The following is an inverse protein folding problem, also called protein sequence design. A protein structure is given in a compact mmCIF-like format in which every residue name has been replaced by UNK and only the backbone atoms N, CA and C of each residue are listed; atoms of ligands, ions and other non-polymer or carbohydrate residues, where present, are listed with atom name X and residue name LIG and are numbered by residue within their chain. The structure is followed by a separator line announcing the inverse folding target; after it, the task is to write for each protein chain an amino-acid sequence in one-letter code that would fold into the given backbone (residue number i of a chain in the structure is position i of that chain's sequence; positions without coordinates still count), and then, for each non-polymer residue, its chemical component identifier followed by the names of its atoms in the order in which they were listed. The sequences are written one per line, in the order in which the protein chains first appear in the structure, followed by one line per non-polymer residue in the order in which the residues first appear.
data_IF_618707708388
#
_entry.id   IF_618707708388
#
_cell.length_a   1.000
_cell.length_b   1.000
_cell.length_c   1.000
_cell.angle_alpha   90.00
_cell.angle_beta   90.00
_cell.angle_gamma   90.00
#
_symmetry.space_group_name_H-M   'P 1'
#
loop_
_entity.id
_entity.type
_entity.pdbx_description
1 polymer ?
#
# COMPACT_ATOMS: atom_id res chain seq x y z
N UNK A 1 -60.98 -45.16 55.65
CA UNK A 1 -61.26 -44.32 55.13
C UNK A 1 -60.53 -43.32 55.05
N UNK A 2 -59.24 -42.61 54.32
CA UNK A 2 -58.66 -41.30 54.51
C UNK A 2 -59.18 -40.15 54.31
N UNK A 3 -59.25 -38.81 55.30
CA UNK A 3 -60.02 -38.18 55.44
C UNK A 3 -59.87 -37.04 54.41
N UNK A 4 -61.07 -36.20 53.61
CA UNK A 4 -60.41 -35.79 52.18
C UNK A 4 -59.82 -34.90 52.28
N UNK A 5 -59.65 -33.86 53.51
CA UNK A 5 -58.69 -32.49 53.93
C UNK A 5 -57.52 -32.68 53.99
N UNK A 6 -57.38 -34.43 54.43
CA UNK A 6 -55.42 -34.59 54.39
C UNK A 6 -55.30 -34.85 53.03
N UNK A 7 -55.83 -35.48 52.21
CA UNK A 7 -55.47 -35.57 51.16
C UNK A 7 -55.10 -34.23 49.83
N UNK A 8 -56.03 -33.14 49.96
CA UNK A 8 -56.10 -31.67 50.08
C UNK A 8 -54.82 -30.82 50.05
N UNK A 9 -54.39 -31.25 51.56
CA UNK A 9 -53.40 -30.18 52.27
C UNK A 9 -52.45 -31.10 51.89
N UNK A 10 -51.93 -32.75 51.35
CA UNK A 10 -50.77 -33.06 50.74
C UNK A 10 -50.72 -32.91 49.61
N UNK A 11 -51.64 -32.88 48.64
CA UNK A 11 -51.62 -32.70 47.60
C UNK A 11 -50.98 -30.78 47.12
N UNK A 12 -51.16 -30.40 47.96
CA UNK A 12 -51.06 -28.83 48.13
C UNK A 12 -49.31 -28.74 48.51
N UNK A 13 -49.09 -29.26 49.51
CA UNK A 13 -47.50 -29.46 49.76
C UNK A 13 -46.49 -30.38 48.71
N UNK A 14 -46.70 -30.94 47.91
CA UNK A 14 -46.17 -31.85 47.13
C UNK A 14 -46.07 -30.99 45.81
N UNK A 15 -46.98 -30.14 45.19
CA UNK A 15 -47.14 -28.83 44.21
C UNK A 15 -46.38 -27.62 44.78
N UNK A 16 -46.33 -27.56 45.96
CA UNK A 16 -45.34 -26.27 46.87
C UNK A 16 -44.01 -27.10 46.57
N UNK A 17 -43.49 -28.01 46.92
CA UNK A 17 -42.08 -28.54 46.81
C UNK A 17 -41.59 -28.70 45.25
N UNK A 18 -42.75 -29.14 44.25
CA UNK A 18 -42.60 -29.15 43.10
C UNK A 18 -42.10 -27.87 42.40
N UNK A 19 -42.52 -27.10 43.01
CA UNK A 19 -42.68 -25.72 42.57
C UNK A 19 -41.44 -24.86 43.12
N UNK A 20 -41.03 -25.26 44.00
CA UNK A 20 -39.52 -24.92 45.06
C UNK A 20 -38.27 -25.72 44.74
N UNK A 21 -38.55 -26.40 44.08
CA UNK A 21 -37.52 -27.29 43.32
C UNK A 21 -37.80 -27.23 41.92
N UNK A 22 -38.00 -26.84 40.97
CA UNK A 22 -38.08 -26.32 40.01
C UNK A 22 -37.61 -24.88 39.95
N UNK A 23 -38.06 -23.66 40.35
CA UNK A 23 -37.38 -22.70 40.82
C UNK A 23 -35.72 -22.31 41.28
N UNK A 24 -35.46 -23.32 42.48
CA UNK A 24 -34.10 -23.61 42.71
C UNK A 24 -33.39 -24.30 41.40
N UNK A 25 -34.15 -24.75 40.30
CA UNK A 25 -32.83 -25.53 39.41
C UNK A 25 -33.02 -24.63 38.44
N UNK A 26 -34.19 -23.55 38.03
CA UNK A 26 -33.77 -22.49 37.42
C UNK A 26 -33.01 -21.05 37.61
N UNK A 27 -32.67 -21.18 38.96
CA UNK A 27 -31.68 -19.94 39.61
C UNK A 27 -30.59 -20.98 39.24
N UNK A 28 -30.79 -21.53 39.68
CA UNK A 28 -29.13 -22.60 40.06
C UNK A 28 -28.66 -22.84 38.29
N UNK A 29 -29.47 -22.78 37.80
CA UNK A 29 -28.69 -22.94 36.07
C UNK A 29 -28.23 -22.12 35.80
N UNK A 30 -29.18 -21.09 35.83
CA UNK A 30 -28.95 -19.58 35.44
C UNK A 30 -27.40 -19.13 35.78
N UNK A 31 -27.22 -19.04 37.35
CA UNK A 31 -26.14 -18.65 37.51
C UNK A 31 -24.88 -19.30 37.41
N UNK A 32 -24.88 -20.67 37.53
CA UNK A 32 -23.29 -21.59 36.68
C UNK A 32 -23.21 -21.45 35.33
N UNK A 33 -24.38 -20.75 33.89
CA UNK A 33 -23.87 -20.32 33.22
C UNK A 33 -23.50 -18.67 32.70
N UNK A 34 -24.28 -18.09 33.49
CA UNK A 34 -23.46 -16.55 33.72
C UNK A 34 -21.85 -16.39 33.17
N UNK A 35 -20.86 -17.17 34.06
CA UNK A 35 -19.50 -16.78 34.33
C UNK A 35 -19.09 -17.39 33.01
N UNK A 36 -19.63 -18.95 32.22
CA UNK A 36 -19.47 -18.99 31.00
C UNK A 36 -19.46 -18.20 29.70
N UNK A 37 -20.75 -17.27 29.62
CA UNK A 37 -21.24 -16.94 28.77
C UNK A 37 -20.20 -15.33 28.64
N UNK A 38 -20.13 -14.49 29.85
CA UNK A 38 -19.06 -13.79 30.78
C UNK A 38 -18.05 -14.14 29.69
N UNK A 39 -16.94 -15.11 30.30
CA UNK A 39 -15.65 -15.53 29.85
C UNK A 39 -15.73 -15.31 28.08
N UNK A 40 -17.02 -16.35 27.54
CA UNK A 40 -16.57 -16.15 26.29
C UNK A 40 -17.09 -14.80 25.52
N UNK A 41 -17.97 -14.03 25.71
CA UNK A 41 -18.05 -12.51 25.52
C UNK A 41 -16.68 -11.73 25.55
N UNK A 42 -16.06 -12.30 26.86
CA UNK A 42 -14.48 -11.23 26.90
C UNK A 42 -13.25 -11.98 26.01
N UNK A 43 -13.67 -13.41 25.32
CA UNK A 43 -12.64 -13.67 24.83
C UNK A 43 -13.01 -13.26 23.24
N UNK A 44 -14.42 -13.04 22.47
CA UNK A 44 -14.99 -12.77 21.45
C UNK A 44 -13.82 -11.11 21.38
N UNK A 45 -14.39 -10.31 22.25
CA UNK A 45 -14.30 -8.61 22.64
C UNK A 45 -12.18 -8.80 22.03
N UNK A 46 -11.69 -9.76 23.00
CA UNK A 46 -10.08 -9.96 22.73
C UNK A 46 -9.98 -10.46 21.35
N UNK A 47 -10.40 -11.58 20.67
CA UNK A 47 -10.48 -11.98 19.24
C UNK A 47 -10.47 -10.39 18.53
N UNK A 48 -11.88 -9.82 18.61
CA UNK A 48 -12.06 -8.80 17.50
C UNK A 48 -10.86 -7.52 17.91
N UNK A 49 -10.66 -7.39 19.04
CA UNK A 49 -9.24 -6.45 19.44
C UNK A 49 -8.07 -6.94 18.25
N UNK A 50 -7.80 -8.34 18.77
CA UNK A 50 -6.92 -9.17 17.76
C UNK A 50 -6.70 -8.85 16.67
N UNK A 51 -7.67 -9.32 16.08
CA UNK A 51 -8.25 -9.37 14.48
C UNK A 51 -8.37 -7.57 14.42
N UNK A 52 -8.70 -6.53 14.91
CA UNK A 52 -8.54 -5.37 14.24
C UNK A 52 -6.87 -4.76 14.61
N UNK A 53 -6.43 -5.10 15.33
CA UNK A 53 -4.93 -4.91 15.01
C UNK A 53 -3.91 -5.88 14.18
N UNK A 54 -4.30 -6.81 13.97
CA UNK A 54 -3.54 -7.17 13.05
C UNK A 54 -4.19 -7.06 11.52
N UNK A 55 -5.10 -6.32 11.24
CA UNK A 55 -5.76 -5.86 10.15
C UNK A 55 -5.13 -4.15 9.97
N UNK A 56 -4.81 -3.82 11.16
CA UNK A 56 -4.32 -2.26 11.02
C UNK A 56 -2.95 -2.31 10.69
N UNK A 57 -1.94 -3.53 10.84
CA UNK A 57 -0.94 -3.66 11.12
C UNK A 57 -0.92 -4.04 9.36
N UNK A 58 -1.68 -5.32 8.65
CA UNK A 58 -1.68 -5.19 7.46
C UNK A 58 -2.10 -4.14 6.39
N UNK A 59 -2.69 -3.16 7.02
CA UNK A 59 -3.08 -2.09 5.64
C UNK A 59 -2.09 -1.20 5.63
N UNK A 60 -1.10 -0.79 7.43
CA UNK A 60 0.20 -0.32 6.93
C UNK A 60 1.41 -0.86 6.16
N UNK A 61 1.68 -2.04 5.97
CA UNK A 61 2.46 -3.57 5.08
C UNK A 61 1.96 -2.86 3.61
N UNK A 62 0.82 -3.23 3.55
CA UNK A 62 0.32 -2.73 1.99
C UNK A 62 0.15 -1.14 1.60
N UNK A 63 0.24 -0.22 2.61
CA UNK A 63 0.79 0.87 2.04
C UNK A 63 1.91 0.83 1.71
N UNK A 64 2.65 0.56 2.69
CA UNK A 64 4.50 0.71 2.73
C UNK A 64 4.85 -0.25 1.35
N UNK A 65 4.52 -1.60 0.92
CA UNK A 65 4.46 -2.28 -0.42
C UNK A 65 4.42 -1.24 -1.76
N UNK A 66 3.06 -0.51 -1.69
CA UNK A 66 2.41 0.19 -3.15
C UNK A 66 3.50 0.95 -2.60
N UNK A 67 3.62 2.61 -1.70
CA UNK A 67 4.65 3.33 -1.76
C UNK A 67 6.21 2.92 -2.30
N UNK A 68 6.29 1.60 -2.04
CA UNK A 68 7.77 0.48 -2.63
C UNK A 68 7.90 0.62 -3.72
N UNK A 69 6.13 -0.13 -4.17
CA UNK A 69 5.99 -0.34 -6.06
C UNK A 69 6.40 0.24 -6.65
N UNK A 70 5.91 2.13 -6.06
CA UNK A 70 5.02 3.27 -6.92
C UNK A 70 6.58 3.87 -7.45
N UNK A 71 7.66 4.06 -6.53
CA UNK A 71 9.39 4.34 -6.28
C UNK A 71 9.56 3.16 -7.13
N UNK A 72 9.83 2.43 -7.46
CA UNK A 72 10.64 1.25 -8.32
C UNK A 72 10.11 1.30 -9.63
N UNK A 73 8.51 1.40 -9.49
CA UNK A 73 7.79 1.82 -11.23
C UNK A 73 8.97 2.95 -11.64
N UNK A 74 8.75 4.45 -11.34
CA UNK A 74 9.33 5.13 -11.16
C UNK A 74 10.68 5.45 -11.51
N UNK A 75 11.71 4.73 -11.11
CA UNK A 75 12.93 4.41 -11.35
C UNK A 75 12.89 3.88 -12.61
N UNK A 76 12.02 2.54 -12.76
CA UNK A 76 12.70 1.92 -13.89
C UNK A 76 12.36 2.81 -15.03
N UNK A 77 11.21 3.60 -15.14
CA UNK A 77 10.65 4.21 -16.36
C UNK A 77 11.98 5.29 -16.45
N UNK A 78 12.53 6.08 -15.67
CA UNK A 78 13.58 7.06 -15.55
C UNK A 78 14.81 6.27 -16.21
N UNK A 79 15.29 4.94 -15.99
CA UNK A 79 16.37 4.30 -16.38
C UNK A 79 15.79 3.66 -17.92
N UNK A 80 14.78 3.38 -17.98
CA UNK A 80 14.14 2.87 -19.19
C UNK A 80 13.92 4.69 -20.26
N UNK A 81 13.70 5.69 -19.94
CA UNK A 81 14.07 7.25 -20.83
C UNK A 81 15.50 7.31 -20.94
N UNK A 82 16.36 7.43 -19.90
CA UNK A 82 17.82 7.00 -19.67
C UNK A 82 18.82 6.12 -21.27
N UNK A 83 18.22 5.26 -20.92
CA UNK A 83 18.23 4.29 -21.93
C UNK A 83 18.11 4.77 -23.53
N UNK A 84 16.99 5.23 -23.60
CA UNK A 84 16.46 5.64 -24.64
C UNK A 84 17.57 6.86 -25.37
N UNK A 85 17.52 7.66 -24.31
CA UNK A 85 18.69 8.82 -24.93
C UNK A 85 20.03 8.31 -25.43
N UNK A 86 20.44 7.43 -24.79
CA UNK A 86 21.64 6.45 -24.97
C UNK A 86 21.60 6.02 -26.41
N UNK A 87 20.79 5.99 -26.46
CA UNK A 87 20.04 5.53 -27.96
C UNK A 87 20.24 6.36 -29.12
N UNK A 88 19.89 6.80 -28.70
CA UNK A 88 19.52 8.84 -29.38
C UNK A 88 21.03 9.22 -29.78
N UNK A 89 21.95 9.07 -28.67
CA UNK A 89 23.23 9.53 -29.20
C UNK A 89 24.02 8.47 -29.88
N UNK A 90 23.68 7.26 -29.72
CA UNK A 90 24.61 6.00 -30.58
C UNK A 90 23.68 6.24 -31.65
N UNK A 91 22.82 6.85 -32.39
CA UNK A 91 22.31 6.98 -33.51
C UNK A 91 22.67 7.72 -34.09
N UNK A 92 22.64 9.17 -33.42
CA UNK A 92 23.40 10.37 -33.68
C UNK A 92 25.02 10.37 -34.13
N UNK A 93 25.52 9.59 -33.55
CA UNK A 93 26.87 9.32 -33.72
C UNK A 93 26.86 8.34 -35.29
N UNK A 94 25.86 7.78 -35.49
CA UNK A 94 26.17 6.53 -36.57
C UNK A 94 25.16 7.91 -37.81
N UNK A 95 24.92 8.84 -37.78
CA UNK A 95 24.07 9.75 -38.73
C UNK A 95 22.77 9.54 -38.64
N UNK A 96 22.09 8.54 -38.11
CA UNK A 96 20.88 7.99 -38.08
C UNK A 96 19.48 8.79 -37.40
N UNK A 97 19.64 10.31 -38.00
CA UNK A 97 18.45 11.18 -37.25
C UNK A 97 17.35 10.55 -37.41
N UNK A 98 16.67 9.62 -37.72
CA UNK A 98 15.12 9.43 -37.76
C UNK A 98 15.38 8.98 -36.29
N UNK A 99 16.11 7.66 -36.87
CA UNK A 99 16.22 6.97 -35.10
C UNK A 99 16.86 7.83 -33.93
N UNK A 100 17.88 8.78 -34.08
CA UNK A 100 17.77 9.30 -32.60
C UNK A 100 16.59 10.23 -32.70
N UNK A 101 15.73 10.55 -33.87
CA UNK A 101 14.20 11.55 -33.42
C UNK A 101 13.35 10.32 -32.46
N UNK A 102 13.21 9.34 -32.86
CA UNK A 102 12.60 8.15 -32.46
C UNK A 102 12.67 7.60 -31.13
N UNK A 103 13.95 7.64 -30.80
CA UNK A 103 14.71 7.31 -29.30
C UNK A 103 14.04 8.50 -28.45
N UNK A 104 14.18 9.88 -29.12
CA UNK A 104 14.14 11.18 -28.04
C UNK A 104 12.24 10.61 -27.82
N UNK A 105 11.50 10.72 -28.89
CA UNK A 105 10.46 10.99 -28.62
C UNK A 105 9.95 9.39 -27.74
N UNK A 106 10.12 8.29 -27.73
CA UNK A 106 10.43 7.33 -26.59
C UNK A 106 10.23 7.35 -25.57
N UNK A 107 12.08 8.49 -25.41
CA UNK A 107 12.33 8.63 -24.01
C UNK A 107 10.90 9.59 -23.56
N UNK A 108 10.68 10.87 -24.68
CA UNK A 108 9.65 11.63 -23.83
C UNK A 108 8.13 11.10 -23.77
N UNK A 109 8.02 9.98 -24.33
CA UNK A 109 6.95 9.24 -23.70
C UNK A 109 6.67 8.60 -22.60
N UNK A 110 8.05 7.67 -22.53
CA UNK A 110 8.46 6.77 -20.98
C UNK A 110 8.06 8.18 -19.81
N UNK A 111 8.64 9.67 -20.07
CA UNK A 111 8.69 10.67 -18.87
C UNK A 111 7.52 10.91 -18.67
N UNK A 112 6.60 11.15 -19.95
CA UNK A 112 5.22 11.54 -19.88
C UNK A 112 3.89 10.41 -19.36
N UNK A 113 4.85 9.20 -18.99
CA UNK A 113 3.84 8.42 -18.30
C UNK A 113 4.19 8.45 -17.16
N UNK A 114 5.05 8.87 -16.82
CA UNK A 114 5.68 9.16 -15.00
C UNK A 114 4.50 10.07 -14.98
N UNK A 115 4.25 10.00 -13.39
CA UNK A 115 3.11 11.27 -12.42
C UNK A 115 3.25 12.65 -13.09
N UNK A 116 2.44 13.28 -14.27
CA UNK A 116 2.95 14.48 -14.59
C UNK A 116 2.90 15.57 -13.25
N UNK A 117 3.95 16.38 -13.67
CA UNK A 117 3.92 18.05 -12.27
C UNK A 117 3.98 17.13 -11.20
N UNK A 118 5.13 16.36 -10.59
CA UNK A 118 5.68 15.70 -9.79
C UNK A 118 7.07 16.66 -9.99
N UNK A 119 7.42 16.69 -11.06
CA UNK A 119 8.79 17.32 -10.68
C UNK A 119 8.80 17.78 -12.34
N UNK A 120 9.23 19.53 -12.09
CA UNK A 120 9.27 20.94 -12.94
C UNK A 120 10.44 20.26 -13.99
N UNK A 121 11.82 19.44 -13.77
CA UNK A 121 12.41 19.44 -14.61
C UNK A 121 12.18 18.16 -15.61
N UNK A 122 11.74 17.34 -14.70
CA UNK A 122 11.08 16.01 -15.99
C UNK A 122 10.19 16.62 -16.19
N UNK A 123 9.18 17.30 -16.08
CA UNK A 123 8.33 17.82 -17.72
C UNK A 123 9.18 18.50 -18.68
N UNK A 124 10.05 19.66 -18.35
CA UNK A 124 10.69 20.52 -18.96
C UNK A 124 11.52 19.43 -19.68
N UNK A 125 12.46 18.62 -19.21
CA UNK A 125 13.09 17.64 -20.15
C UNK A 125 12.56 16.62 -21.01
N UNK A 126 10.94 16.45 -20.49
CA UNK A 126 9.93 15.58 -21.22
C UNK A 126 9.53 16.71 -22.53
N UNK A 127 9.44 17.91 -22.73
CA UNK A 127 8.81 18.49 -23.93
C UNK A 127 10.47 19.03 -24.84
N UNK A 128 11.46 18.72 -24.16
CA UNK A 128 12.86 19.12 -24.67
C UNK A 128 12.59 17.67 -25.60
N UNK A 129 12.81 16.79 -25.45
CA UNK A 129 13.21 15.41 -25.75
C UNK A 129 11.79 15.01 -26.71
N UNK A 130 10.53 15.40 -26.70
CA UNK A 130 9.67 15.48 -27.82
C UNK A 130 9.44 16.48 -28.92
N UNK A 131 10.21 17.33 -28.68
CA UNK A 131 10.70 18.43 -29.61
C UNK A 131 11.50 18.71 -30.19
N UNK A 132 12.60 18.07 -29.72
CA UNK A 132 14.18 17.68 -30.11
C UNK A 132 14.18 17.08 -31.61
N UNK A 133 14.89 18.05 -32.47
CA UNK A 133 15.40 18.17 -34.00
C UNK A 133 16.59 18.50 -34.35
N UNK A 134 17.30 17.41 -35.27
CA UNK A 134 18.75 17.20 -35.57
C UNK A 134 18.90 18.20 -36.72
N UNK A 135 19.55 18.80 -36.83
CA UNK A 135 20.26 19.43 -37.87
C UNK A 135 21.46 19.26 -38.72
N UNK A 136 21.30 18.98 -39.86
CA UNK A 136 22.58 18.52 -40.89
C UNK A 136 23.68 19.13 -40.76
N UNK A 137 23.61 20.44 -40.94
CA UNK A 137 24.40 21.59 -41.25
C UNK A 137 25.09 21.92 -40.20
N UNK A 138 25.90 20.97 -39.58
CA UNK A 138 27.16 21.23 -38.24
C UNK A 138 27.00 21.15 -36.83
N UNK A 139 25.95 21.39 -36.58
CA UNK A 139 25.05 21.70 -34.64
C UNK A 139 25.18 19.82 -34.08
N UNK A 140 26.06 19.14 -35.15
CA UNK A 140 26.13 17.74 -34.27
C UNK A 140 26.83 17.50 -32.86
N UNK A 141 27.41 18.25 -32.66
CA UNK A 141 28.27 18.74 -31.23
C UNK A 141 27.33 19.36 -30.13
N UNK A 142 26.62 19.98 -30.88
CA UNK A 142 25.52 20.84 -29.62
C UNK A 142 24.40 19.47 -29.56
N UNK A 143 23.84 19.02 -30.24
CA UNK A 143 23.14 18.17 -30.26
C UNK A 143 23.44 17.01 -29.30
N UNK A 144 24.32 16.61 -29.51
CA UNK A 144 25.06 15.52 -28.73
C UNK A 144 25.48 16.12 -27.40
N UNK A 145 25.78 17.20 -27.12
CA UNK A 145 25.97 17.85 -25.60
C UNK A 145 24.60 17.83 -25.05
N UNK A 146 23.44 18.41 -25.75
CA UNK A 146 22.55 18.88 -25.02
C UNK A 146 21.85 16.98 -24.95
N UNK A 147 22.13 16.64 -25.79
CA UNK A 147 21.22 14.76 -25.32
C UNK A 147 22.13 14.42 -24.17
N UNK A 148 23.42 14.61 -23.84
CA UNK A 148 23.99 14.63 -22.82
C UNK A 148 23.71 14.90 -21.75
N UNK A 149 23.57 16.48 -21.60
CA UNK A 149 23.05 17.18 -20.34
C UNK A 149 21.97 16.80 -20.03
N UNK A 150 20.73 16.17 -20.74
CA UNK A 150 19.63 14.98 -20.54
C UNK A 150 19.50 14.51 -19.95
N UNK A 151 20.76 13.52 -20.23
CA UNK A 151 21.07 12.11 -20.13
C UNK A 151 21.64 12.41 -18.10
N UNK A 152 22.23 13.44 -17.95
CA UNK A 152 22.57 14.02 -16.75
C UNK A 152 21.67 14.09 -16.12
N UNK A 153 20.30 15.00 -16.36
CA UNK A 153 19.04 15.12 -15.57
C UNK A 153 18.58 14.16 -14.88
N UNK A 154 18.74 13.08 -15.94
CA UNK A 154 17.61 11.91 -16.09
C UNK A 154 18.89 10.87 -14.85
N UNK A 155 20.08 11.20 -14.26
CA UNK A 155 20.80 10.20 -13.52
C UNK A 155 20.69 11.09 -11.74
N UNK A 156 20.46 12.83 -12.02
CA UNK A 156 20.10 12.90 -10.88
C UNK A 156 18.49 12.71 -10.02
N UNK A 157 17.83 12.74 -11.61
CA UNK A 157 16.69 12.13 -10.72
C UNK A 157 16.53 10.54 -10.67
N UNK A 158 17.42 9.75 -10.85
CA UNK A 158 17.06 8.41 -9.98
C UNK A 158 18.08 8.30 -9.26
N UNK A 159 18.68 8.88 -8.81
CA UNK A 159 19.78 8.74 -7.81
C UNK A 159 19.75 10.14 -6.66
N UNK A 160 18.42 10.37 -6.43
CA UNK A 160 17.98 12.16 -5.52
C UNK A 160 19.05 12.04 -4.40
N UNK A 161 19.78 12.92 -4.26
CA UNK A 161 20.83 13.12 -3.50
C UNK A 161 20.55 12.58 -1.74
N UNK A 162 21.28 11.66 -1.44
CA UNK A 162 21.01 11.04 -0.01
C UNK A 162 21.26 11.94 0.63
N UNK A 163 22.21 12.96 0.41
CA UNK A 163 23.20 13.77 1.24
C UNK A 163 22.68 14.41 2.53
N UNK A 164 20.82 14.73 2.74
CA UNK A 164 20.33 15.26 3.21
C UNK A 164 19.82 14.88 4.46
N UNK A 165 20.42 13.46 4.90
CA UNK A 165 19.78 13.03 5.77
C UNK A 165 20.25 11.69 6.47
N UNK A 166 21.49 11.14 6.60
CA UNK A 166 21.99 10.67 7.66
C UNK A 166 21.99 11.09 8.82
N UNK A 167 21.67 10.94 10.14
CA UNK A 167 21.23 11.21 11.09
C UNK A 167 23.01 10.75 11.73
N UNK A 168 23.60 11.78 12.19
CA UNK A 168 24.80 11.11 12.88
C UNK A 168 24.70 10.13 13.71
N UNK A 169 25.33 9.21 13.34
CA UNK A 169 25.35 7.80 14.38
C UNK A 169 26.95 8.10 15.11
N UNK A 170 25.81 9.18 16.33
CA UNK A 170 26.99 9.07 17.61
C UNK A 170 27.02 7.54 17.93
N UNK A 171 28.96 7.16 17.96
CA UNK A 171 29.14 6.19 18.43
C UNK A 171 30.14 7.27 18.96
#
# INVERSE_FOLDING_TARGET
MGDPKKLGVAAVVVLVAVAIALFAGRIWGSSAAQPEVAAAEQRAERAEAELAEARASHDQEITEARRSLSASERRVGLLEARRQVALAIDELDQRNFGLARRHCQRAAETLGALEPGADEELDALTEALRSFQFELDGQFEDSRRALREHAATLDRAVTPDTSDGAPASDA
#
